data_IF_593683289277
#
_entry.id   IF_593683289277
#
_cell.length_a   1.000
_cell.length_b   1.000
_cell.length_c   1.000
_cell.angle_alpha   90.00
_cell.angle_beta   90.00
_cell.angle_gamma   90.00
#
_symmetry.space_group_name_H-M   'P 1'
#
loop_
_entity.id
_entity.type
_entity.pdbx_description
1 polymer ?
#
# COMPACT_ATOMS: atom_id res chain seq x y z
N UNK A 1 20.20 1.08 -0.25
CA UNK A 1 19.63 0.51 1.51
C UNK A 1 18.16 -0.36 1.13
N UNK A 2 17.94 -1.46 1.99
CA UNK A 2 16.82 -2.42 1.69
C UNK A 2 15.18 -1.51 2.66
N UNK A 3 14.35 -1.52 2.39
CA UNK A 3 13.29 -0.95 3.35
C UNK A 3 12.09 -1.77 2.87
N UNK A 4 11.45 -1.56 4.57
CA UNK A 4 10.23 -2.32 4.43
C UNK A 4 8.93 -1.51 5.15
N UNK A 5 7.88 -1.27 4.54
CA UNK A 5 6.97 -0.66 4.58
C UNK A 5 5.65 -1.06 5.09
N UNK A 6 5.04 -0.53 6.22
CA UNK A 6 4.01 -1.56 6.84
C UNK A 6 2.89 -0.64 6.82
N UNK A 7 1.52 -1.04 6.22
CA UNK A 7 0.23 -0.45 6.28
C UNK A 7 -0.78 -0.45 6.97
N UNK A 8 -0.57 -0.32 7.87
CA UNK A 8 -1.76 -0.13 9.11
C UNK A 8 -3.40 0.11 9.06
N UNK A 9 -3.59 1.02 8.15
CA UNK A 9 -4.92 1.35 7.99
C UNK A 9 -5.16 1.32 6.16
N UNK A 10 -6.96 1.04 6.52
CA UNK A 10 -7.64 0.85 5.36
C UNK A 10 -7.56 1.61 4.09
N UNK A 11 -8.39 1.63 2.89
CA UNK A 11 -7.98 2.39 1.87
C UNK A 11 -9.42 3.27 2.37
N UNK A 12 -9.27 4.66 1.56
CA UNK A 12 -10.33 5.65 1.67
C UNK A 12 -10.71 6.46 3.10
N UNK A 13 -10.69 5.75 3.81
CA UNK A 13 -10.67 6.08 5.64
C UNK A 13 -9.64 7.16 6.22
N UNK A 14 -8.10 6.91 5.46
CA UNK A 14 -6.97 7.78 5.85
C UNK A 14 -6.24 7.36 5.15
N UNK A 15 -4.83 8.55 4.75
CA UNK A 15 -4.65 9.05 3.71
C UNK A 15 -2.71 8.40 3.91
N UNK A 16 -3.15 7.01 4.96
CA UNK A 16 -1.78 6.06 5.15
C UNK A 16 -1.48 5.86 4.04
N UNK A 17 -2.34 4.87 3.14
CA UNK A 17 -2.36 4.44 1.93
C UNK A 17 -1.52 5.42 1.02
N UNK A 18 -2.11 6.45 0.52
CA UNK A 18 -1.35 7.57 -0.32
C UNK A 18 0.16 7.82 0.02
N UNK A 19 0.32 8.12 0.94
CA UNK A 19 1.65 8.35 2.13
C UNK A 19 2.94 7.12 1.57
N UNK A 20 2.04 6.01 1.90
CA UNK A 20 2.89 4.97 1.91
C UNK A 20 3.48 4.43 0.09
N UNK A 21 2.27 4.76 -0.91
CA UNK A 21 2.77 4.70 -2.05
C UNK A 21 4.07 5.90 -2.02
N UNK A 22 3.69 7.11 -2.09
CA UNK A 22 5.02 8.30 -2.82
C UNK A 22 5.81 8.16 -1.67
N UNK A 23 6.45 7.34 -0.75
CA UNK A 23 7.07 6.94 -0.10
C UNK A 23 7.60 5.89 -0.78
N UNK A 24 7.32 4.85 -1.20
CA UNK A 24 7.86 3.67 -1.65
C UNK A 24 8.27 4.41 -3.23
N UNK A 25 7.50 5.15 -3.69
CA UNK A 25 7.78 5.55 -5.25
C UNK A 25 9.42 6.45 -5.02
N UNK A 26 9.83 7.35 -3.86
CA UNK A 26 11.05 7.95 -3.68
C UNK A 26 11.78 7.64 -3.35
N UNK A 27 11.75 6.17 -2.81
CA UNK A 27 12.29 4.98 -2.22
C UNK A 27 13.35 4.47 -3.73
N UNK A 28 12.22 4.42 -4.43
CA UNK A 28 12.88 3.45 -5.60
C UNK A 28 13.51 4.58 -6.87
N UNK A 29 12.95 5.60 -6.47
CA UNK A 29 13.36 6.48 -7.43
C UNK A 29 15.12 6.84 -7.22
N UNK A 30 15.31 7.05 -5.56
CA UNK A 30 16.45 7.52 -4.83
C UNK A 30 17.30 6.01 -5.58
N UNK A 31 17.13 5.26 -5.94
CA UNK A 31 18.01 3.50 -6.20
C UNK A 31 18.13 2.77 -5.23
N UNK A 32 17.11 2.87 -4.43
CA UNK A 32 17.15 2.16 -3.08
C UNK A 32 16.03 0.76 -3.71
N UNK A 33 15.86 -0.05 -2.66
CA UNK A 33 15.28 -1.64 -2.48
C UNK A 33 14.04 -1.42 -1.75
N UNK A 34 12.69 -1.82 -1.85
CA UNK A 34 12.18 -1.83 -1.54
C UNK A 34 11.74 -3.55 -1.17
N UNK A 35 12.32 -4.11 0.01
CA UNK A 35 12.26 -5.69 0.29
C UNK A 35 10.54 -6.08 0.33
N UNK A 36 9.82 -5.51 1.29
CA UNK A 36 8.40 -5.71 1.27
C UNK A 36 7.26 -4.70 1.56
N UNK A 37 6.23 -4.45 1.31
CA UNK A 37 5.11 -3.78 2.00
C UNK A 37 4.31 -5.22 2.53
N UNK A 38 3.89 -4.83 3.99
CA UNK A 38 3.56 -5.40 4.22
C UNK A 38 1.33 -4.52 4.74
N UNK A 39 0.97 -5.38 4.95
CA UNK A 39 -0.49 -4.67 5.25
C UNK A 39 -1.31 -5.52 6.31
N UNK A 40 -1.74 -5.23 7.60
CA UNK A 40 -1.67 -5.06 8.51
C UNK A 40 -3.08 -4.37 9.38
N UNK A 41 -4.01 -5.39 9.92
CA UNK A 41 -5.25 -4.17 10.39
C UNK A 41 -6.45 -4.10 9.23
N UNK A 42 -6.53 -2.70 9.55
CA UNK A 42 -7.31 -2.37 8.04
C UNK A 42 -7.00 -2.08 6.75
N UNK A 43 -5.41 -2.12 7.03
CA UNK A 43 -4.52 -2.10 5.84
C UNK A 43 -4.75 -3.07 4.74
N UNK A 44 -5.20 -4.60 5.58
CA UNK A 44 -5.25 -5.77 4.25
C UNK A 44 -6.46 -5.39 3.32
N UNK A 45 -6.85 -4.24 3.43
CA UNK A 45 -8.28 -3.65 2.62
C UNK A 45 -8.01 -3.08 1.19
N UNK A 46 -6.59 -2.49 1.72
CA UNK A 46 -5.97 -1.98 0.31
C UNK A 46 -5.46 -2.77 -0.88
N UNK A 47 -5.55 -4.44 -0.54
CA UNK A 47 -5.00 -5.33 -1.21
C UNK A 47 -6.19 -6.12 -2.09
N UNK A 48 -7.18 -5.72 -1.57
CA UNK A 48 -8.44 -6.07 -2.66
C UNK A 48 -8.76 -5.52 -3.57
N UNK A 49 -8.70 -6.83 -4.98
CA UNK A 49 -9.47 -6.34 -5.80
C UNK A 49 -10.70 -6.49 -6.43
N UNK A 50 -11.34 -5.07 -6.50
CA UNK A 50 -12.77 -4.66 -6.49
C UNK A 50 -12.90 -5.48 -7.58
N UNK A 51 -13.80 -6.79 -7.39
CA UNK A 51 -14.22 -7.51 -8.17
C UNK A 51 -15.80 -6.89 -8.55
N UNK A 52 -15.91 -5.71 -10.03
CA UNK A 52 -17.35 -5.27 -9.93
C UNK A 52 -18.27 -6.50 -10.85
N UNK A 53 -18.41 -7.44 -10.13
CA UNK A 53 -19.57 -8.59 -11.02
C UNK A 53 -20.94 -8.14 -10.43
N UNK A 54 -21.23 -6.54 -11.44
CA UNK A 54 -22.45 -6.19 -11.44
C UNK A 54 -23.52 -7.48 -12.27
N UNK A 55 -24.52 -7.93 -11.53
CA UNK A 55 -25.50 -8.66 -12.31
C UNK A 55 -26.56 -8.18 -12.72
N UNK A 56 -26.25 -8.44 -14.39
CA UNK A 56 -27.48 -8.21 -15.30
C UNK A 56 -28.57 -8.48 -14.86
#
# INVERSE_FOLDING_TARGET
>A
MKFSVMVNEGPYTHQAADTAYHFSRAVLDAGHEIFRVFFYHDGVHNGTRKDDSTPG
#
